data_IF_971633650932
#
_entry.id   IF_971633650932
#
_cell.length_a   1.000
_cell.length_b   1.000
_cell.length_c   1.000
_cell.angle_alpha   90.00
_cell.angle_beta   90.00
_cell.angle_gamma   90.00
#
_symmetry.space_group_name_H-M   'P 1'
#
loop_
_entity.id
_entity.type
_entity.pdbx_description
1 polymer ?
#
# COMPACT_ATOMS: atom_id res chain seq x y z
N UNK A 1 24.46 6.45 22.17
CA UNK A 1 23.26 6.20 21.02
C UNK A 1 22.53 7.11 20.62
N UNK A 2 22.23 8.42 21.36
CA UNK A 2 21.68 9.91 20.55
C UNK A 2 22.32 10.05 19.04
N UNK A 3 23.74 10.04 18.99
CA UNK A 3 24.36 10.98 18.37
C UNK A 3 24.42 9.86 16.91
N UNK A 4 24.33 8.53 17.10
CA UNK A 4 23.84 7.35 15.66
C UNK A 4 22.73 7.92 15.58
N UNK A 5 21.35 7.60 16.17
CA UNK A 5 20.50 8.10 15.71
C UNK A 5 20.48 9.74 15.11
N UNK A 6 20.91 10.21 15.70
CA UNK A 6 20.87 11.46 14.50
C UNK A 6 21.41 11.54 13.51
N UNK A 7 22.58 10.47 13.11
CA UNK A 7 23.88 10.76 11.79
C UNK A 7 22.37 10.07 10.95
N UNK A 8 21.83 8.76 10.94
CA UNK A 8 21.19 8.28 10.62
C UNK A 8 20.26 8.76 9.95
N UNK A 9 19.28 10.05 10.76
CA UNK A 9 17.95 10.83 10.54
C UNK A 9 19.21 11.50 9.17
N UNK A 10 20.15 12.39 9.33
CA UNK A 10 20.50 13.05 8.41
C UNK A 10 20.40 12.30 6.93
N UNK A 11 20.48 10.91 6.62
CA UNK A 11 20.77 10.09 5.42
C UNK A 11 19.42 9.79 4.98
N UNK A 12 18.26 9.92 5.92
CA UNK A 12 16.98 10.02 5.15
C UNK A 12 16.61 10.14 3.84
N UNK A 13 16.78 11.75 4.29
CA UNK A 13 16.59 12.41 3.68
C UNK A 13 16.81 12.54 2.05
N UNK A 14 17.88 12.53 1.75
CA UNK A 14 18.95 12.07 0.68
C UNK A 14 18.64 10.34 -0.26
N UNK A 15 18.27 9.88 0.71
CA UNK A 15 17.66 8.49 0.52
C UNK A 15 16.55 8.49 0.03
N UNK A 16 15.95 9.29 0.92
CA UNK A 16 14.05 9.15 -0.09
C UNK A 16 14.56 9.94 -1.03
N UNK A 17 15.24 11.04 -1.48
CA UNK A 17 15.14 11.61 -2.66
C UNK A 17 16.07 11.22 -4.10
N UNK A 18 16.67 9.96 -2.69
CA UNK A 18 17.42 8.67 -4.31
C UNK A 18 16.93 7.90 -4.75
N UNK A 19 15.28 7.50 -4.02
CA UNK A 19 14.13 6.73 -3.90
C UNK A 19 13.54 7.07 -4.99
N UNK A 20 13.10 8.43 -4.58
CA UNK A 20 12.31 9.29 -5.60
C UNK A 20 12.68 9.59 -7.17
N UNK A 21 14.05 9.71 -7.10
CA UNK A 21 14.66 9.63 -8.48
C UNK A 21 15.15 8.38 -9.42
N UNK A 22 14.83 7.22 -8.29
CA UNK A 22 15.22 5.96 -8.50
C UNK A 22 13.85 5.23 -9.27
N UNK A 23 12.60 5.92 -9.16
CA UNK A 23 11.67 5.63 -9.88
C UNK A 23 11.03 6.04 -11.13
N UNK A 24 11.80 6.44 -11.54
CA UNK A 24 11.85 6.77 -12.75
C UNK A 24 12.80 5.76 -13.90
N UNK A 25 13.59 5.12 -13.39
CA UNK A 25 14.89 4.21 -13.72
C UNK A 25 13.81 3.24 -15.62
N UNK A 26 14.55 3.15 -16.14
CA UNK A 26 13.81 2.75 -17.22
C UNK A 26 13.62 1.11 -17.23
N UNK A 27 14.54 0.96 -15.92
CA UNK A 27 14.16 -0.41 -15.51
C UNK A 27 13.72 -0.55 -14.63
N UNK A 28 12.52 -1.75 -14.95
CA UNK A 28 11.44 -1.87 -13.80
C UNK A 28 11.89 -2.53 -12.68
N UNK A 29 13.14 -3.31 -12.64
CA UNK A 29 13.39 -3.82 -11.53
C UNK A 29 14.11 -2.72 -10.48
N UNK A 30 15.06 -1.62 -11.05
CA UNK A 30 15.08 -0.75 -10.56
C UNK A 30 14.31 0.14 -9.54
N UNK A 31 13.29 0.55 -10.49
CA UNK A 31 12.08 1.16 -10.07
C UNK A 31 11.44 0.71 -9.00
N UNK A 32 10.84 -0.74 -8.86
CA UNK A 32 10.28 -2.38 -7.92
C UNK A 32 11.37 -1.86 -6.58
N UNK A 33 12.69 -1.93 -6.85
CA UNK A 33 13.45 -1.74 -5.82
C UNK A 33 13.46 -0.54 -5.13
N UNK A 34 13.30 0.98 -5.66
CA UNK A 34 12.78 2.22 -5.39
C UNK A 34 11.48 2.08 -4.41
N UNK A 35 10.77 1.89 -5.04
CA UNK A 35 9.28 1.84 -4.57
C UNK A 35 9.56 1.11 -2.96
N UNK A 36 9.36 -0.21 -3.00
CA UNK A 36 10.29 -0.67 -1.93
C UNK A 36 10.45 -0.39 -0.99
N UNK A 37 12.03 0.06 -1.39
CA UNK A 37 12.55 1.07 -0.16
C UNK A 37 11.86 2.32 0.18
N UNK A 38 10.99 3.30 -0.64
CA UNK A 38 10.14 4.29 -0.12
C UNK A 38 9.08 3.50 0.78
N UNK A 39 8.00 2.68 0.49
CA UNK A 39 7.18 1.88 1.57
C UNK A 39 8.62 1.49 2.90
N UNK A 40 9.30 0.90 3.31
CA UNK A 40 10.47 0.14 4.25
C UNK A 40 10.90 2.12 5.17
N UNK A 41 10.93 2.59 4.17
CA UNK A 41 11.26 4.11 4.96
C UNK A 41 9.87 4.76 5.86
N UNK A 42 9.21 4.31 5.20
CA UNK A 42 7.66 4.58 6.01
C UNK A 42 7.19 4.07 7.55
N UNK A 43 7.73 2.46 7.18
CA UNK A 43 7.66 2.20 8.74
C UNK A 43 8.83 2.06 9.53
N UNK A 44 10.12 2.25 9.19
CA UNK A 44 11.73 2.56 9.88
C UNK A 44 11.25 4.28 10.10
N UNK A 45 10.97 5.16 9.59
CA UNK A 45 11.16 6.59 10.16
C UNK A 45 9.86 7.43 9.88
N UNK A 46 8.82 6.96 10.06
CA UNK A 46 7.48 7.88 9.87
C UNK A 46 7.52 9.42 10.12
N UNK A 47 7.93 9.69 11.23
CA UNK A 47 8.96 10.96 11.30
C UNK A 47 9.19 11.85 9.83
N UNK A 48 9.86 11.32 9.53
CA UNK A 48 10.61 11.81 7.91
C UNK A 48 9.80 11.88 7.11
N UNK A 49 8.91 10.96 6.70
CA UNK A 49 7.68 10.49 5.41
C UNK A 49 6.90 11.52 5.54
N UNK A 50 6.12 11.79 6.92
CA UNK A 50 5.38 12.92 7.02
C UNK A 50 5.59 13.93 6.16
N UNK A 51 6.97 14.60 6.35
CA UNK A 51 7.86 16.20 5.87
C UNK A 51 7.11 15.59 3.99
N UNK A 52 7.57 14.98 3.56
CA UNK A 52 7.77 14.51 1.98
C UNK A 52 6.34 13.15 1.70
N UNK A 53 5.32 13.78 2.25
CA UNK A 53 4.52 12.49 1.99
C UNK A 53 3.44 13.00 0.63
N UNK A 54 3.74 13.61 0.48
CA UNK A 54 2.71 14.40 -0.70
C UNK A 54 3.55 13.63 -2.11
N UNK A 55 4.90 14.16 -2.17
CA UNK A 55 5.52 13.60 -3.30
C UNK A 55 5.85 12.18 -3.45
N UNK A 56 5.74 11.37 -2.01
CA UNK A 56 5.90 9.96 -2.01
C UNK A 56 4.46 9.46 -2.33
N UNK A 57 3.66 9.41 -1.83
CA UNK A 57 2.11 9.53 -2.33
C UNK A 57 1.98 9.59 -3.58
N UNK A 58 2.19 10.64 -4.41
CA UNK A 58 2.42 11.01 -5.92
C UNK A 58 3.01 9.63 -6.92
N UNK A 59 4.64 10.05 -6.41
CA UNK A 59 4.97 8.84 -6.93
C UNK A 59 4.34 7.36 -7.03
N UNK A 60 3.84 7.36 -5.94
CA UNK A 60 3.31 5.90 -5.75
C UNK A 60 2.19 5.49 -6.54
N UNK A 61 0.96 6.50 -6.60
CA UNK A 61 0.13 6.87 -7.49
C UNK A 61 0.21 6.80 -8.52
N UNK A 62 1.11 7.18 -9.55
CA UNK A 62 1.98 7.27 -10.65
C UNK A 62 2.34 5.97 -11.21
N UNK A 63 2.90 5.55 -10.44
CA UNK A 63 3.38 4.05 -10.33
C UNK A 63 2.32 2.95 -10.54
N UNK A 64 1.71 3.15 -10.05
CA UNK A 64 0.30 2.45 -10.50
C UNK A 64 -0.13 2.44 -11.38
N UNK A 65 0.32 3.57 -12.56
CA UNK A 65 -0.50 3.91 -14.05
C UNK A 65 0.44 3.13 -15.04
N UNK A 66 1.32 2.47 -14.36
CA UNK A 66 2.75 2.09 -15.03
C UNK A 66 2.00 0.41 -15.48
N UNK A 67 1.30 0.12 -16.07
CA UNK A 67 0.23 -1.04 -16.76
C UNK A 67 1.68 -2.12 -17.42
N UNK A 68 2.73 -1.23 -17.63
CA UNK A 68 3.88 -2.37 -18.11
C UNK A 68 4.33 -3.17 -17.19
N UNK A 69 4.48 -2.91 -15.94
CA UNK A 69 5.20 -3.99 -15.34
C UNK A 69 4.07 -4.11 -13.98
N UNK A 70 3.35 -5.18 -13.48
CA UNK A 70 2.02 -5.43 -12.63
C UNK A 70 3.42 -5.40 -11.44
N UNK A 71 4.77 -5.80 -11.58
CA UNK A 71 5.42 -6.09 -10.18
C UNK A 71 5.99 -4.72 -9.50
N UNK A 72 5.90 -3.55 -9.99
CA UNK A 72 5.70 -2.22 -9.84
C UNK A 72 4.66 -1.65 -9.16
N UNK A 73 3.66 -2.03 -9.96
CA UNK A 73 2.36 -1.40 -9.45
C UNK A 73 1.91 -2.26 -8.61
N UNK A 74 2.34 -3.61 -7.92
CA UNK A 74 2.13 -4.03 -6.79
C UNK A 74 2.55 -3.98 -5.80
N UNK A 75 4.05 -3.66 -5.75
CA UNK A 75 5.29 -2.86 -4.70
C UNK A 75 4.36 -1.45 -4.44
N UNK A 76 3.69 -0.57 -5.36
CA UNK A 76 3.32 0.52 -5.17
C UNK A 76 1.81 0.40 -4.10
N UNK A 77 1.60 -0.71 -4.44
CA UNK A 77 -0.26 -0.85 -3.64
C UNK A 77 0.69 -1.24 -2.07
N UNK A 78 1.39 -2.16 -2.21
CA UNK A 78 1.98 -2.32 -0.45
C UNK A 78 2.35 -1.43 0.13
N UNK A 79 3.31 -0.13 -0.64
CA UNK A 79 4.08 0.81 -0.25
C UNK A 79 3.14 1.82 0.27
N UNK A 80 2.09 2.06 -0.58
CA UNK A 80 0.65 2.73 0.12
C UNK A 80 0.02 2.30 1.28
N UNK A 81 -0.09 1.14 1.46
CA UNK A 81 -0.49 0.08 2.61
C UNK A 81 0.53 0.62 3.47
N UNK A 82 1.65 0.68 3.94
CA UNK A 82 2.58 0.68 4.87
C UNK A 82 3.06 2.39 5.03
N UNK A 83 2.33 3.14 3.93
CA UNK A 83 2.15 4.88 4.26
C UNK A 83 0.74 5.17 4.88
N UNK A 84 0.10 4.29 4.53
CA UNK A 84 -1.23 4.59 5.10
C UNK A 84 -1.05 3.92 7.19
N UNK A 85 -0.43 2.93 7.07
CA UNK A 85 -0.48 2.25 8.72
C UNK A 85 0.38 3.48 9.24
N UNK A 86 1.05 3.93 8.96
CA UNK A 86 2.14 5.49 9.76
C UNK A 86 0.81 6.81 9.46
N UNK A 87 0.58 6.74 8.45
CA UNK A 87 -0.33 8.13 8.49
C UNK A 87 -1.83 7.88 8.89
N UNK A 88 -2.70 8.49 9.65
CA UNK A 88 -4.23 8.32 9.54
C UNK A 88 -4.45 9.20 8.52
N UNK A 89 -5.74 8.47 7.82
CA UNK A 89 -6.57 8.97 6.96
C UNK A 89 -6.26 10.38 6.98
N UNK A 90 -7.02 11.26 8.19
CA UNK A 90 -7.31 12.79 7.81
C UNK A 90 -6.01 13.47 7.63
N UNK A 91 -4.75 13.14 7.52
CA UNK A 91 -3.23 13.04 7.37
C UNK A 91 -3.02 13.32 5.80
N UNK A 92 -4.22 12.64 5.54
CA UNK A 92 -3.73 12.44 3.90
C UNK A 92 -4.63 13.16 3.33
N UNK A 93 -5.70 13.46 3.55
CA UNK A 93 -6.57 14.75 2.41
C UNK A 93 -7.61 14.00 1.39
N UNK A 94 -7.30 14.63 0.19
CA UNK A 94 -8.02 14.00 -0.34
C UNK A 94 -7.38 13.08 -1.24
N UNK A 95 -5.95 12.58 -0.93
CA UNK A 95 -5.49 11.49 -1.27
C UNK A 95 -5.83 9.86 -1.10
N UNK A 96 -6.55 10.37 -0.23
CA UNK A 96 -6.85 9.20 0.67
C UNK A 96 -8.36 8.52 -0.64
N UNK A 97 -8.85 9.31 -1.17
CA UNK A 97 -10.02 8.80 -1.69
C UNK A 97 -9.35 8.26 -2.95
N UNK A 98 -8.51 9.16 -3.60
CA UNK A 98 -7.70 8.70 -4.55
C UNK A 98 -6.56 7.39 -4.67
N UNK A 99 -6.59 7.12 -3.44
CA UNK A 99 -5.96 5.81 -3.17
C UNK A 99 -6.62 4.67 -3.02
N UNK A 100 -7.95 4.77 -2.56
CA UNK A 100 -9.16 3.79 -2.73
C UNK A 100 -9.81 4.02 -4.07
N UNK A 101 -9.56 4.88 -5.04
CA UNK A 101 -10.47 4.72 -5.96
C UNK A 101 -9.25 3.78 -7.25
N UNK A 102 -8.27 4.68 -7.11
CA UNK A 102 -6.73 4.03 -8.18
C UNK A 102 -6.80 2.33 -8.12
N UNK A 103 -7.03 1.95 -6.47
CA UNK A 103 -6.67 0.24 -5.68
C UNK A 103 -7.79 -0.51 -6.31
N UNK A 104 -9.32 0.03 -6.66
CA UNK A 104 -10.44 -0.63 -7.42
C UNK A 104 -10.16 -1.58 -8.81
N UNK A 105 -9.29 -1.09 -9.73
CA UNK A 105 -8.82 -1.44 -10.92
C UNK A 105 -7.99 -2.52 -10.52
N UNK A 106 -7.30 -2.96 -9.49
CA UNK A 106 -6.62 -4.27 -9.34
C UNK A 106 -7.32 -5.05 -8.60
N UNK A 107 -8.18 -4.69 -7.74
CA UNK A 107 -8.97 -5.43 -7.05
C UNK A 107 -9.51 -6.88 -8.11
N UNK A 108 -9.92 -6.88 -9.50
CA UNK A 108 -9.65 -8.22 -10.64
C UNK A 108 -9.21 -8.20 -11.47
N UNK A 109 -8.17 -7.65 -11.01
CA UNK A 109 -6.56 -8.18 -12.15
C UNK A 109 -6.33 -9.52 -12.06
N UNK A 110 -6.05 -9.62 -13.65
CA UNK A 110 -5.60 -11.36 -13.88
C UNK A 110 -4.51 -11.75 -12.80
N UNK A 111 -3.71 -10.96 -12.97
CA UNK A 111 -2.14 -10.87 -12.06
C UNK A 111 -2.46 -11.45 -10.96
N UNK A 112 -2.15 -12.46 -9.68
CA UNK A 112 -2.21 -12.59 -8.79
C UNK A 112 -1.82 -11.58 -7.73
N UNK A 113 -0.50 -11.13 -7.53
CA UNK A 113 0.33 -9.98 -7.11
C UNK A 113 -0.32 -9.08 -6.99
N UNK A 114 -1.32 -8.28 -8.02
CA UNK A 114 -2.09 -7.37 -8.39
C UNK A 114 -3.17 -7.52 -7.55
N UNK A 115 -3.63 -8.28 -7.74
CA UNK A 115 -5.46 -8.69 -6.43
C UNK A 115 -4.54 -8.62 -5.34
N UNK A 116 -3.77 -9.57 -4.63
CA UNK A 116 -2.88 -9.64 -2.88
C UNK A 116 -2.74 -8.12 -3.06
N UNK A 117 -1.80 -7.39 -3.53
CA UNK A 117 -1.66 -6.50 -3.15
C UNK A 117 -2.61 -5.09 -2.60
N UNK A 118 -3.70 -5.02 -3.79
CA UNK A 118 -4.77 -4.74 -3.33
C UNK A 118 -5.77 -4.79 -2.39
N UNK A 119 -5.85 -6.16 -2.37
CA UNK A 119 -6.54 -6.45 -1.15
C UNK A 119 -6.17 -6.02 0.12
N UNK A 120 -4.99 -6.42 0.04
CA UNK A 120 -3.99 -5.62 1.30
C UNK A 120 -3.82 -3.89 1.50
N UNK A 121 -3.81 -3.44 0.70
CA UNK A 121 -4.31 -1.86 0.58
C UNK A 121 -5.52 -1.68 0.90
N UNK A 122 -6.05 -2.21 0.34
CA UNK A 122 -8.09 -1.81 0.76
C UNK A 122 -8.65 -2.46 2.43
N UNK A 123 -7.70 -2.97 2.78
CA UNK A 123 -7.43 -3.35 4.38
C UNK A 123 -7.09 -2.29 4.78
N UNK A 124 -6.20 -1.64 4.51
CA UNK A 124 -5.32 -1.25 5.23
C UNK A 124 -5.89 0.30 5.44
N UNK A 125 -6.67 0.64 3.98
CA UNK A 125 -7.57 1.97 4.22
C UNK A 125 -8.45 1.81 4.81
N UNK A 126 -8.96 0.73 5.06
CA UNK A 126 -10.38 0.40 6.23
C UNK A 126 -10.19 0.79 7.63
N UNK A 127 -8.88 -0.08 7.74
CA UNK A 127 -8.70 0.20 9.05
C UNK A 127 -8.08 1.73 9.40
N UNK A 128 -8.00 2.34 8.10
CA UNK A 128 -7.63 4.04 8.65
C UNK A 128 -8.28 4.33 8.34
N UNK A 129 -9.62 4.29 7.64
CA UNK A 129 -10.85 5.07 7.45
C UNK A 129 -11.61 6.23 8.86
N UNK A 130 -11.02 5.98 10.04
CA UNK A 130 -11.27 6.37 11.13
C UNK A 130 -11.61 8.23 10.64
N UNK A 131 -12.77 8.51 10.98
CA UNK A 131 -13.12 9.86 10.84
C UNK A 131 -12.95 9.87 9.24
N UNK A 132 -13.23 9.28 8.13
CA UNK A 132 -13.40 9.26 6.71
C UNK A 132 -14.46 8.28 6.23
N UNK A 133 -15.08 7.55 7.25
CA UNK A 133 -16.24 6.75 7.28
C UNK A 133 -17.26 6.71 6.10
N UNK A 134 -17.64 7.58 5.97
CA UNK A 134 -18.81 8.09 4.99
C UNK A 134 -18.22 8.18 3.45
N UNK A 135 -17.01 8.56 3.09
CA UNK A 135 -16.51 8.98 1.96
C UNK A 135 -16.00 7.87 1.51
N UNK A 136 -15.52 6.65 2.70
CA UNK A 136 -14.84 5.07 2.14
C UNK A 136 -16.15 4.65 1.92
N UNK A 137 -17.10 4.64 2.58
CA UNK A 137 -18.24 3.67 2.55
C UNK A 137 -19.21 3.94 0.85
N UNK A 138 -18.66 5.06 0.10
CA UNK A 138 -18.94 4.92 -1.27
C UNK A 138 -17.97 4.17 -1.81
N UNK A 139 -16.48 4.28 -1.73
CA UNK A 139 -15.19 3.68 -2.35
C UNK A 139 -15.98 1.95 -2.45
N UNK A 140 -16.53 1.69 -1.04
CA UNK A 140 -16.77 0.21 -0.49
C UNK A 140 -18.12 -0.31 -1.19
N UNK A 141 -18.68 0.37 -1.65
CA UNK A 141 -19.97 0.22 -2.20
C UNK A 141 -19.60 -0.16 -3.77
N UNK A 142 -18.68 1.01 -4.03
CA UNK A 142 -18.19 0.53 -5.76
C UNK A 142 -16.64 -0.76 -5.77
N UNK A 143 -16.36 -0.91 -4.58
CA UNK A 143 -15.78 -2.29 -4.95
C UNK A 143 -16.34 -3.40 -4.48
N UNK A 144 -17.96 -3.43 -4.08
CA UNK A 144 -18.80 -4.58 -3.28
C UNK A 144 -18.16 -5.77 -3.75
N UNK A 145 -18.59 -6.10 -5.23
CA UNK A 145 -18.49 -6.97 -6.11
C UNK A 145 -17.24 -7.53 -6.15
N UNK A 146 -16.45 -7.06 -5.97
CA UNK A 146 -14.72 -7.38 -6.10
C UNK A 146 -14.23 -7.83 -4.80
N UNK A 147 -14.69 -7.26 -3.94
CA UNK A 147 -14.56 -7.97 -1.94
C UNK A 147 -15.35 -9.16 -1.91
N UNK A 148 -16.46 -9.33 -2.88
CA UNK A 148 -17.28 -10.49 -2.62
C UNK A 148 -16.64 -11.65 -3.15
N UNK A 149 -15.92 -11.63 -4.46
CA UNK A 149 -15.30 -12.26 -4.95
C UNK A 149 -13.94 -12.31 -4.63
N UNK A 150 -13.56 -11.63 -4.01
CA UNK A 150 -12.22 -11.94 -3.04
C UNK A 150 -12.16 -13.08 -1.83
N UNK A 151 -13.02 -13.41 -1.14
CA UNK A 151 -14.01 -14.82 -0.67
C UNK A 151 -13.51 -15.73 -1.05
N UNK A 152 -13.46 -16.06 -2.82
CA UNK A 152 -13.66 -17.35 -3.31
C UNK A 152 -12.58 -16.97 -4.45
N UNK A 153 -11.93 -16.00 -4.07
CA UNK A 153 -10.53 -16.21 -5.29
C UNK A 153 -10.03 -17.80 -5.44
N UNK A 154 -9.72 -17.69 -6.98
CA UNK A 154 -9.08 -19.25 -7.00
C UNK A 154 -7.74 -19.33 -6.42
N UNK A 155 -6.76 -18.20 -6.00
CA UNK A 155 -5.40 -18.33 -5.23
C UNK A 155 -5.53 -18.27 -3.90
N UNK A 156 -5.29 -19.26 -2.99
CA UNK A 156 -5.00 -18.84 -1.42
C UNK A 156 -4.80 -18.14 -1.23
N UNK A 157 -3.26 -17.52 -1.46
CA UNK A 157 -2.64 -16.02 -1.22
C UNK A 157 -3.99 -15.23 -1.31
N UNK A 158 -4.37 -14.85 -2.43
CA UNK A 158 -5.20 -13.75 -2.43
C UNK A 158 -6.81 -14.02 -1.19
N UNK A 159 -7.11 -15.06 -1.34
CA UNK A 159 -8.50 -15.04 -0.59
C UNK A 159 -8.44 -14.95 0.88
N UNK A 160 -6.88 -15.16 1.47
CA UNK A 160 -6.55 -15.65 2.68
C UNK A 160 -5.68 -13.96 3.37
N UNK A 161 -5.82 -12.97 2.05
CA UNK A 161 -5.19 -11.59 2.27
C UNK A 161 -5.73 -10.51 3.49
N UNK A 162 -4.61 -10.57 4.78
CA UNK A 162 -5.50 -9.53 5.63
C UNK A 162 -4.70 -8.23 5.64
N UNK A 163 -5.69 -7.39 6.62
CA UNK A 163 -5.45 -6.13 6.60
C UNK A 163 -4.07 -6.05 7.53
N UNK A 164 -2.90 -5.13 7.44
CA UNK A 164 -1.89 -5.47 8.19
C UNK A 164 -2.38 -4.90 9.70
N UNK A 165 -1.97 -5.83 10.32
CA UNK A 165 -2.14 -5.77 11.49
C UNK A 165 -3.37 -6.78 12.33
N UNK A 166 -4.07 -7.36 11.59
CA UNK A 166 -4.80 -8.18 12.05
C UNK A 166 -4.65 -9.38 12.46
N UNK A 167 -5.50 -9.53 14.22
CA UNK A 167 -5.05 -11.06 14.70
C UNK A 167 -5.09 -12.05 13.50
N UNK A 168 -4.49 -12.58 14.18
CA UNK A 168 -4.79 -14.11 13.67
C UNK A 168 -5.44 -14.81 13.79
N UNK A 169 -6.74 -14.96 13.25
CA UNK A 169 -7.84 -15.96 13.30
C UNK A 169 -6.94 -17.74 13.11
N UNK A 170 -6.91 -18.46 14.53
CA UNK A 170 -6.43 -19.42 15.02
C UNK A 170 -7.04 -20.72 13.22
N UNK A 171 -6.75 -21.19 13.01
CA UNK A 171 -6.81 -21.97 11.71
C UNK A 171 -8.23 -22.93 12.24
N UNK A 172 -8.94 -22.31 11.63
CA UNK A 172 -9.93 -23.44 11.97
C UNK A 172 -9.86 -24.95 11.39
N UNK A 173 -9.47 -25.57 11.89
CA UNK A 173 -9.44 -27.22 11.87
C UNK A 173 -10.37 -27.52 11.00
N UNK A 174 -10.51 -28.35 9.66
CA UNK A 174 -11.19 -28.55 9.45
C UNK A 174 -12.01 -30.24 10.36
N UNK A 175 -13.24 -29.56 10.06
CA UNK A 175 -13.76 -30.74 10.80
C UNK A 175 -14.52 -31.40 9.86
N UNK A 176 -13.72 -32.82 9.63
CA UNK A 176 -14.21 -33.46 8.53
C UNK A 176 -15.48 -34.42 9.21
N UNK A 177 -16.58 -35.07 8.58
CA UNK A 177 -17.53 -35.47 8.43
C UNK A 177 -16.97 -36.51 9.45
#
# INVERSE_FOLDING_TARGET
MKAHMVEESKLLKPLLEALVARSHDPASAVRQMAVRGMGNVAIGVPAKLRRNRAAVVEVLLRDLEDVASAEVAAESLLALAKVLGQLKARAMGSAFEEIARSTQAFLGAEEEVLRCSAFALYGALASSASGRRSVFSREVEQAFPSLVLHLRDPTPAVSNVRAPGAPCRAAESPTVP
#
